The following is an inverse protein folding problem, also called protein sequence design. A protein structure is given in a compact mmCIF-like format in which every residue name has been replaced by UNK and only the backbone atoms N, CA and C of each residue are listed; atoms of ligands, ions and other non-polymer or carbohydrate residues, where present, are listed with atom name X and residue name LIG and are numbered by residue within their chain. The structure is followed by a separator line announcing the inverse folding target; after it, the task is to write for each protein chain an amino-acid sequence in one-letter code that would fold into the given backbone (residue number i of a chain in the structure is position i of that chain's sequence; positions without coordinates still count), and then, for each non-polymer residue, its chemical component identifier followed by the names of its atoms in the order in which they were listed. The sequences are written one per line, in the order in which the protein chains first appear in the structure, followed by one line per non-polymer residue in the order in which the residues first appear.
data_IF_379302356759
#
_entry.id   IF_379302356759
#
_cell.length_a   1.000
_cell.length_b   1.000
_cell.length_c   1.000
_cell.angle_alpha   90.00
_cell.angle_beta   90.00
_cell.angle_gamma   90.00
#
_symmetry.space_group_name_H-M   'P 1'
#
loop_
_entity.id
_entity.type
_entity.pdbx_description
1 polymer ?
#
# COMPACT_ATOMS: atom_id res chain seq x y z
N UNK A 1 3.97 26.97 -0.43
CA UNK A 1 3.75 26.15 -1.21
C UNK A 1 4.77 25.47 -1.63
N UNK A 2 5.38 23.83 -1.20
CA UNK A 2 6.56 23.57 -1.54
C UNK A 2 6.27 22.71 -2.59
N UNK A 3 6.43 23.01 -3.98
CA UNK A 3 6.46 22.08 -4.92
C UNK A 3 7.36 21.36 -5.19
N UNK A 4 8.15 20.38 -4.48
CA UNK A 4 8.70 19.16 -4.36
C UNK A 4 9.02 18.96 -5.61
N UNK A 5 10.08 19.53 -6.47
CA UNK A 5 10.47 19.09 -7.46
C UNK A 5 10.96 17.55 -7.78
N UNK A 6 9.82 16.40 -8.00
CA UNK A 6 9.90 14.87 -7.86
C UNK A 6 10.20 14.25 -9.18
N UNK A 7 11.36 13.58 -9.49
CA UNK A 7 12.20 13.04 -8.89
C UNK A 7 13.59 12.95 -9.22
N UNK A 8 14.48 13.32 -8.87
CA UNK A 8 15.84 12.88 -9.09
C UNK A 8 16.19 11.30 -8.91
N UNK A 9 15.07 10.22 -9.21
CA UNK A 9 15.33 8.83 -8.84
C UNK A 9 15.91 7.95 -9.66
N UNK A 10 17.02 7.38 -10.44
CA UNK A 10 17.30 5.99 -10.71
C UNK A 10 16.93 5.27 -10.53
N UNK A 11 15.20 4.94 -11.03
CA UNK A 11 14.97 3.75 -10.98
C UNK A 11 15.02 2.32 -11.49
N UNK A 12 15.86 2.50 -12.26
CA UNK A 12 16.82 1.28 -12.74
C UNK A 12 17.79 1.12 -11.71
N UNK A 13 18.25 1.97 -10.45
CA UNK A 13 18.92 1.18 -9.79
C UNK A 13 18.33 0.71 -8.41
N UNK A 14 17.08 1.11 -8.58
CA UNK A 14 16.13 0.72 -7.03
C UNK A 14 15.96 -0.60 -7.09
N UNK A 15 15.67 -1.18 -6.36
CA UNK A 15 15.36 -3.05 -5.92
C UNK A 15 13.94 -3.39 -6.45
N UNK A 16 13.31 -3.73 -7.29
CA UNK A 16 12.19 -4.45 -7.67
C UNK A 16 11.40 -4.88 -6.88
N UNK A 17 10.45 -4.68 -5.63
CA UNK A 17 9.58 -5.21 -4.85
C UNK A 17 7.96 -5.85 -5.38
N UNK A 18 7.74 -5.59 -6.63
CA UNK A 18 6.86 -6.49 -7.00
C UNK A 18 6.35 -5.94 -8.44
N UNK A 19 5.63 -6.56 -9.67
CA UNK A 19 5.46 -6.23 -10.98
C UNK A 19 3.90 -6.98 -10.88
N UNK A 20 3.00 -5.88 -11.59
CA UNK A 20 1.72 -6.14 -11.22
C UNK A 20 0.81 -5.99 -12.97
N UNK A 21 -0.13 -6.27 -13.03
CA UNK A 21 -1.00 -5.43 -14.27
C UNK A 21 -0.93 -4.28 -14.71
N UNK A 22 -0.45 -3.20 -13.51
CA UNK A 22 -1.12 -1.87 -13.57
C UNK A 22 0.27 -1.05 -13.44
N UNK A 23 1.62 -1.73 -13.07
CA UNK A 23 2.77 -1.22 -12.75
C UNK A 23 3.97 -2.47 -11.97
N UNK A 24 4.88 -1.57 -11.89
CA UNK A 24 5.85 -1.93 -11.27
C UNK A 24 5.98 -1.43 -9.68
N UNK A 25 6.83 -1.75 -8.68
CA UNK A 25 6.68 -1.09 -7.25
C UNK A 25 8.30 -1.35 -7.16
N UNK A 26 9.17 -0.26 -6.92
CA UNK A 26 10.08 -0.49 -6.38
C UNK A 26 11.01 -0.05 -4.75
N UNK A 27 11.29 0.18 -4.26
CA UNK A 27 12.32 0.40 -2.92
C UNK A 27 12.97 1.81 -3.31
N UNK A 28 13.07 2.47 -2.63
CA UNK A 28 13.48 3.70 -2.58
C UNK A 28 14.38 3.54 -0.96
N UNK A 29 14.16 3.76 0.06
CA UNK A 29 14.41 2.93 1.15
C UNK A 29 14.02 2.20 1.71
N UNK A 30 14.14 2.49 3.69
CA UNK A 30 13.35 1.14 4.45
C UNK A 30 12.09 2.25 4.75
N UNK A 31 11.68 2.70 4.22
CA UNK A 31 10.72 4.11 4.85
C UNK A 31 9.57 3.67 3.57
N UNK A 32 10.05 3.94 2.44
CA UNK A 32 9.77 4.43 1.30
C UNK A 32 9.40 3.54 -0.06
N UNK A 33 8.62 3.44 -0.88
CA UNK A 33 8.59 2.87 -2.10
C UNK A 33 7.78 3.79 -3.07
N UNK A 34 8.10 3.30 -4.30
CA UNK A 34 7.35 4.06 -5.50
C UNK A 34 6.81 3.28 -6.42
N UNK A 35 5.78 3.39 -6.73
CA UNK A 35 4.76 2.46 -7.77
C UNK A 35 5.09 3.17 -9.09
N UNK A 36 5.30 2.81 -10.27
CA UNK A 36 5.12 3.49 -11.53
C UNK A 36 4.19 2.41 -12.11
N UNK A 37 3.65 3.36 -12.48
CA UNK A 37 2.07 2.92 -13.55
C UNK A 37 2.01 3.10 -15.09
N UNK A 38 1.48 2.04 -15.54
CA UNK A 38 1.07 1.98 -17.10
C UNK A 38 0.53 3.00 -17.85
N UNK A 39 -0.56 3.08 -16.60
CA UNK A 39 -1.81 4.14 -17.55
C UNK A 39 -1.93 5.26 -15.99
N UNK A 40 -2.52 6.33 -16.59
CA UNK A 40 -2.35 7.47 -15.85
C UNK A 40 -3.98 7.21 -14.98
N UNK A 41 -4.95 6.23 -15.47
CA UNK A 41 -6.37 6.33 -14.72
C UNK A 41 -6.00 5.50 -13.74
N UNK A 42 -5.16 4.27 -13.67
CA UNK A 42 -4.88 3.62 -12.70
C UNK A 42 -4.36 4.34 -11.68
N UNK A 43 -3.10 5.22 -12.02
CA UNK A 43 -2.80 5.75 -10.95
C UNK A 43 -3.44 6.70 -10.43
N UNK A 44 -4.63 7.58 -11.18
CA UNK A 44 -5.31 8.73 -10.25
C UNK A 44 -6.25 7.54 -9.43
N UNK A 45 -6.84 6.70 -10.04
CA UNK A 45 -7.73 6.07 -9.13
C UNK A 45 -7.53 5.53 -7.67
N UNK A 46 -5.92 5.09 -7.80
CA UNK A 46 -5.32 5.16 -6.76
C UNK A 46 -5.23 5.72 -5.57
N UNK A 47 -4.31 6.61 -6.50
CA UNK A 47 -4.22 8.60 -5.27
C UNK A 47 -5.15 8.72 -4.63
N UNK A 48 -6.39 8.36 -5.05
CA UNK A 48 -7.83 9.06 -4.84
C UNK A 48 -8.08 8.26 -3.17
N UNK A 49 -8.14 6.86 -3.78
CA UNK A 49 -8.15 6.10 -2.65
C UNK A 49 -6.75 6.14 -1.18
N UNK A 50 -6.22 6.96 -1.61
CA UNK A 50 -5.23 7.08 -0.44
C UNK A 50 -5.63 8.47 -0.02
N UNK A 51 -5.98 9.80 -0.77
CA UNK A 51 -6.71 10.53 0.06
C UNK A 51 -7.69 10.31 0.72
N UNK A 52 -8.74 9.39 0.15
CA UNK A 52 -9.82 8.83 1.17
C UNK A 52 -9.46 8.20 3.00
N UNK A 53 -8.09 7.30 2.90
CA UNK A 53 -7.85 6.48 3.50
C UNK A 53 -6.68 7.92 4.60
N UNK A 54 -6.65 8.57 4.42
CA UNK A 54 -5.57 9.67 5.04
C UNK A 54 -6.07 10.34 6.41
N UNK A 55 -4.64 9.64 7.12
CA UNK A 55 -4.90 9.81 8.35
C UNK A 55 -5.42 8.23 9.32
N UNK A 56 -5.88 7.33 8.84
CA UNK A 56 -5.90 6.39 9.30
C UNK A 56 -4.75 4.99 9.51
N UNK A 57 -4.65 4.70 10.37
CA UNK A 57 -3.31 3.68 10.61
C UNK A 57 -3.07 2.54 9.69
N UNK A 58 -3.95 2.09 9.10
CA UNK A 58 -4.58 0.74 8.75
C UNK A 58 -4.06 0.99 6.88
N UNK A 59 -4.08 2.04 6.74
CA UNK A 59 -3.53 2.62 5.52
C UNK A 59 -1.70 3.17 5.34
N UNK A 60 -1.39 2.79 4.29
CA UNK A 60 -0.18 3.21 4.01
C UNK A 60 0.09 4.52 4.16
N UNK A 61 0.91 5.57 4.47
CA UNK A 61 1.29 6.73 4.25
C UNK A 61 1.77 7.13 2.54
N UNK A 62 0.78 8.51 2.21
CA UNK A 62 0.98 8.76 0.91
C UNK A 62 2.07 10.14 1.23
N UNK A 63 3.83 9.77 0.40
CA UNK A 63 4.23 11.10 0.28
C UNK A 63 4.42 12.16 -0.37
N UNK A 64 3.97 11.16 -2.07
CA UNK A 64 3.58 11.89 -3.18
C UNK A 64 2.83 11.32 -4.51
N UNK A 65 2.18 12.12 -5.61
CA UNK A 65 1.96 11.30 -6.32
C UNK A 65 2.05 12.28 -7.68
N UNK A 66 2.53 12.15 -8.84
CA UNK A 66 2.58 12.41 -9.99
C UNK A 66 1.28 11.67 -10.72
N UNK A 67 1.89 11.99 -12.35
CA UNK A 67 0.54 11.61 -12.92
C UNK A 67 0.65 9.97 -13.87
N UNK A 68 1.81 9.39 -13.31
CA UNK A 68 2.33 7.69 -13.31
C UNK A 68 3.09 7.36 -12.36
N UNK A 69 2.95 7.92 -11.25
CA UNK A 69 3.93 7.44 -10.30
C UNK A 69 2.88 7.88 -8.59
N UNK A 70 2.91 6.42 -7.73
CA UNK A 70 2.63 7.30 -6.74
C UNK A 70 4.01 6.84 -5.37
N UNK A 71 4.72 7.85 -4.45
CA UNK A 71 5.62 7.25 -3.77
C UNK A 71 4.53 7.49 -2.46
N UNK A 72 4.84 6.40 -1.68
CA UNK A 72 3.99 6.08 -0.39
C UNK A 72 5.28 4.70 0.18
N UNK A 73 4.42 4.73 1.93
CA UNK A 73 4.90 4.29 2.78
C UNK A 73 5.44 2.90 1.75
N UNK A 74 6.37 2.11 2.44
CA UNK A 74 6.67 0.81 2.34
C UNK A 74 6.53 0.01 3.45
N UNK A 75 5.46 -0.77 3.29
CA UNK A 75 5.05 -1.97 4.66
C UNK A 75 6.18 -2.89 4.70
N UNK A 76 6.57 -2.85 5.81
CA UNK A 76 7.73 -3.89 6.21
C UNK A 76 6.51 -4.68 6.58
N UNK A 77 6.43 -6.25 5.96
CA UNK A 77 5.65 -7.31 6.70
C UNK A 77 5.66 -8.16 5.54
N UNK A 78 4.28 -9.23 5.81
CA UNK A 78 4.72 -10.62 5.25
C UNK A 78 3.13 -10.43 4.98
N UNK A 79 2.89 -10.46 3.56
CA UNK A 79 1.21 -11.10 2.98
C UNK A 79 0.68 -11.85 3.82
N UNK A 80 -0.69 -11.56 4.18
CA UNK A 80 -1.62 -11.81 4.84
C UNK A 80 -2.16 -13.47 4.68
N UNK A 81 -2.13 -13.76 2.94
CA UNK A 81 -2.19 -15.12 2.62
C UNK A 81 -1.44 -16.10 2.64
N UNK A 82 0.30 -15.22 2.82
CA UNK A 82 1.30 -16.26 3.28
C UNK A 82 1.42 -16.39 4.42
N UNK A 83 0.90 -15.43 5.44
CA UNK A 83 1.28 -15.79 7.09
C UNK A 83 0.00 -16.61 6.95
N UNK A 84 -0.85 -16.44 6.59
CA UNK A 84 -2.07 -17.61 7.20
C UNK A 84 -1.54 -18.88 6.30
N UNK A 85 -1.12 -19.46 5.73
CA UNK A 85 -0.36 -20.42 4.93
C UNK A 85 0.48 -21.29 5.49
N UNK A 86 1.10 -20.93 6.91
CA UNK A 86 1.35 -21.10 7.68
C UNK A 86 1.52 -21.21 9.05
N UNK A 87 0.33 -20.52 9.79
CA UNK A 87 -0.26 -19.97 10.43
C UNK A 87 -1.46 -19.78 10.77
N UNK A 88 -2.51 -20.44 12.01
CA UNK A 88 -3.75 -20.27 12.21
C UNK A 88 -4.47 -19.31 12.22
N UNK A 89 -5.16 -19.23 11.70
CA UNK A 89 -6.06 -17.48 12.27
C UNK A 89 -6.74 -17.53 13.55
N UNK A 90 -6.00 -16.83 14.04
CA UNK A 90 -6.13 -16.63 15.70
C UNK A 90 -7.48 -15.98 15.76
N UNK A 91 -7.87 -15.57 17.03
CA UNK A 91 -9.13 -14.63 17.36
C UNK A 91 -8.25 -12.95 17.39
N UNK A 92 -6.90 -12.79 18.00
CA UNK A 92 -6.27 -11.43 17.50
C UNK A 92 -6.23 -11.27 16.14
N UNK A 93 -5.91 -12.32 15.08
CA UNK A 93 -5.95 -11.61 13.72
C UNK A 93 -7.06 -11.64 12.96
N UNK A 94 -8.32 -12.33 13.36
CA UNK A 94 -9.93 -12.48 13.15
C UNK A 94 -10.22 -10.83 13.37
N UNK A 95 -10.00 -10.05 14.77
CA UNK A 95 -10.52 -9.18 15.07
C UNK A 95 -9.46 -8.16 14.59
N UNK A 96 -8.19 -8.14 14.15
CA UNK A 96 -7.39 -6.74 13.19
C UNK A 96 -8.00 -6.74 11.85
N UNK A 97 -8.42 -8.02 11.03
CA UNK A 97 -8.91 -8.45 10.17
C UNK A 97 -10.56 -6.97 9.93
N UNK A 98 -11.64 -7.62 11.10
CA UNK A 98 -12.34 -7.08 10.99
C UNK A 98 -12.06 -5.24 11.29
N UNK A 99 -11.15 -4.90 11.80
CA UNK A 99 -10.69 -3.44 12.21
C UNK A 99 -10.18 -2.51 11.15
N UNK A 100 -9.69 -3.56 9.91
CA UNK A 100 -9.21 -3.54 8.54
C UNK A 100 -10.53 -2.97 8.05
N UNK A 101 -11.30 -3.97 7.80
CA UNK A 101 -12.67 -3.83 7.16
C UNK A 101 -13.51 -2.56 7.65
N UNK A 102 -13.75 -2.31 8.79
CA UNK A 102 -14.26 -1.02 9.55
C UNK A 102 -13.58 0.31 9.03
N UNK A 103 -12.07 -0.07 8.97
CA UNK A 103 -11.60 1.46 8.74
C UNK A 103 -11.83 1.81 7.09
N UNK A 104 -12.03 0.44 6.27
CA UNK A 104 -12.13 0.92 4.84
C UNK A 104 -13.80 0.95 4.24
N UNK A 105 -14.47 0.51 5.24
CA UNK A 105 -16.14 1.56 5.43
C UNK A 105 -16.32 2.63 5.57
N UNK A 106 -15.24 3.43 6.68
CA UNK A 106 -15.42 4.61 7.42
C UNK A 106 -14.66 5.63 6.46
N UNK A 107 -13.48 4.86 5.58
CA UNK A 107 -13.13 5.71 4.14
C UNK A 107 -13.74 5.59 2.70
N UNK A 108 -14.79 4.92 3.35
CA UNK A 108 -15.78 5.10 1.84
C UNK A 108 -14.91 4.12 0.77
N UNK A 109 -14.23 3.19 0.46
CA UNK A 109 -13.71 2.52 0.11
C UNK A 109 -15.35 1.15 -0.51
N UNK A 110 -15.27 1.74 -2.55
CA UNK A 110 -16.02 1.24 -2.99
C UNK A 110 -15.92 -0.41 -2.80
N UNK A 111 -14.27 -0.98 -2.56
CA UNK A 111 -13.66 -2.16 -3.20
C UNK A 111 -13.43 -2.88 -1.81
N UNK A 112 -14.39 -3.27 -1.29
CA UNK A 112 -14.23 -4.36 -0.03
C UNK A 112 -13.67 -5.62 0.32
N UNK A 113 -13.78 -6.28 -1.06
CA UNK A 113 -13.29 -7.54 -1.74
C UNK A 113 -11.27 -7.85 -2.04
N UNK A 114 -10.84 -6.36 -1.06
CA UNK A 114 -9.55 -6.65 -0.85
C UNK A 114 -8.10 -8.15 -0.82
N UNK A 115 -8.02 -8.41 -1.63
CA UNK A 115 -7.45 -9.42 -1.58
C UNK A 115 -6.12 -9.54 -0.92
N UNK A 116 -6.10 -11.02 -0.43
CA UNK A 116 -5.64 -10.84 0.89
C UNK A 116 -4.38 -10.75 0.88
N UNK A 117 -3.36 -11.41 -0.71
CA UNK A 117 -2.00 -10.38 -0.46
C UNK A 117 -1.99 -8.90 -1.07
N UNK A 118 -2.84 -8.17 -0.73
CA UNK A 118 -2.94 -6.63 -0.67
C UNK A 118 -2.78 -6.47 0.64
N UNK A 119 -2.81 -7.40 1.83
CA UNK A 119 -2.72 -6.82 3.18
C UNK A 119 -1.73 -7.45 3.58
N UNK A 120 -0.52 -6.83 4.55
CA UNK A 120 0.47 -7.20 5.43
C UNK A 120 -0.07 -7.22 6.95
N UNK A 121 1.02 -8.23 7.22
CA UNK A 121 0.94 -8.53 8.73
C UNK A 121 2.62 -7.96 8.82
N UNK A 122 2.66 -6.84 9.87
CA UNK A 122 3.90 -6.34 10.21
C UNK A 122 4.57 -6.92 11.16
N UNK A 123 5.75 -6.82 11.55
CA UNK A 123 7.10 -7.22 12.48
C UNK A 123 6.11 -7.05 14.26
N UNK A 124 5.27 -5.85 14.09
CA UNK A 124 4.49 -5.33 15.26
C UNK A 124 3.32 -6.28 15.52
N UNK A 125 2.64 -7.06 14.70
CA UNK A 125 1.53 -7.59 14.25
C UNK A 125 1.01 -6.82 13.93
N UNK A 126 0.90 -5.44 13.40
CA UNK A 126 -0.29 -4.78 12.91
C UNK A 126 -0.94 -5.31 11.69
N UNK A 127 -2.22 -5.03 11.07
CA UNK A 127 -2.46 -5.58 9.62
C UNK A 127 -2.48 -4.01 8.91
N UNK A 128 -1.81 -3.82 7.65
CA UNK A 128 -2.21 -2.79 6.92
C UNK A 128 -1.95 -2.74 5.35
#
# INVERSE_FOLDING_TARGET
MIIINITGLEISKLELLGKGSQGRVYRIDSERCIKIFKKHSACYDETKAFFMALGDEHFPQLYSAGPNYIIRECINGIELDRYLSRNELTMSISEKIIGLYEAMKKVKFKRLDSALFHIFVTTEGKLR
#
